data_IF_796389478059
#
_entry.id   IF_796389478059
#
_cell.length_a   1.000
_cell.length_b   1.000
_cell.length_c   1.000
_cell.angle_alpha   90.00
_cell.angle_beta   90.00
_cell.angle_gamma   90.00
#
_symmetry.space_group_name_H-M   'P 1'
#
loop_
_entity.id
_entity.type
_entity.pdbx_description
1 polymer ?
#
# COMPACT_ATOMS: atom_id res chain seq x y z
N UNK A 1 -20.22 -18.48 15.58
CA UNK A 1 -19.06 -17.64 15.89
C UNK A 1 -18.18 -18.05 15.15
N UNK A 2 -17.56 -17.80 13.72
CA UNK A 2 -16.56 -18.59 12.76
C UNK A 2 -15.35 -18.66 13.02
N UNK A 3 -14.15 -19.53 12.59
CA UNK A 3 -12.95 -19.37 12.77
C UNK A 3 -12.64 -19.00 11.26
N UNK A 4 -13.34 -18.94 10.76
CA UNK A 4 -12.74 -17.81 9.93
C UNK A 4 -12.12 -16.16 9.47
N UNK A 5 -12.80 -15.45 10.40
CA UNK A 5 -12.22 -13.99 11.04
C UNK A 5 -11.44 -14.64 11.50
N UNK A 6 -10.47 -15.53 11.70
CA UNK A 6 -9.13 -15.10 13.04
C UNK A 6 -7.45 -15.82 12.02
N UNK A 7 -7.71 -15.91 10.40
CA UNK A 7 -7.01 -16.82 10.00
C UNK A 7 -7.08 -15.70 8.76
N UNK A 8 -7.46 -14.97 8.40
CA UNK A 8 -7.16 -13.58 7.59
C UNK A 8 -6.21 -12.82 7.67
N UNK A 9 -6.12 -12.02 9.00
CA UNK A 9 -5.28 -11.27 9.46
C UNK A 9 -4.04 -11.49 9.40
N UNK A 10 -3.94 -12.71 9.53
CA UNK A 10 -2.29 -13.29 9.71
C UNK A 10 -1.82 -13.59 8.26
N UNK A 11 -2.37 -13.80 7.24
CA UNK A 11 -2.23 -14.20 6.00
C UNK A 11 -1.65 -13.41 5.03
N UNK A 12 -2.37 -11.69 5.31
CA UNK A 12 -1.94 -10.52 4.39
C UNK A 12 -0.90 -10.07 4.36
N UNK A 13 -0.52 -10.13 5.64
CA UNK A 13 1.11 -9.24 6.02
C UNK A 13 2.37 -10.08 5.61
N UNK A 14 2.16 -11.70 5.77
CA UNK A 14 3.40 -12.62 5.01
C UNK A 14 3.29 -12.58 3.37
N UNK A 15 2.26 -12.66 2.70
CA UNK A 15 2.04 -12.38 1.44
C UNK A 15 2.94 -11.56 1.01
N UNK A 16 2.53 -10.42 1.52
CA UNK A 16 2.91 -8.75 1.29
C UNK A 16 4.06 -8.54 1.57
N UNK A 17 5.05 -9.31 2.87
CA UNK A 17 6.39 -9.46 2.57
C UNK A 17 7.46 -9.75 1.73
N UNK A 18 6.65 -11.34 1.27
CA UNK A 18 7.12 -12.42 0.60
C UNK A 18 7.04 -11.54 -0.96
N UNK A 19 6.19 -10.89 -1.45
CA UNK A 19 6.14 -10.21 -2.53
C UNK A 19 6.78 -8.62 -2.78
N UNK A 20 7.14 -8.12 -1.36
CA UNK A 20 8.45 -6.99 -1.35
C UNK A 20 9.49 -7.51 -1.54
N UNK A 21 10.14 -9.07 -0.85
CA UNK A 21 11.01 -9.39 -1.50
C UNK A 21 11.53 -9.64 -3.02
N UNK A 22 10.54 -10.06 -3.23
CA UNK A 22 10.48 -10.78 -4.99
C UNK A 22 10.71 -9.03 -5.31
N UNK A 23 10.27 -8.35 -5.22
CA UNK A 23 10.69 -6.89 -6.07
C UNK A 23 12.02 -6.38 -6.01
N UNK A 24 12.19 -6.35 -4.55
CA UNK A 24 13.51 -5.83 -4.14
C UNK A 24 14.66 -6.61 -5.06
N UNK A 25 14.15 -8.55 -5.15
CA UNK A 25 15.13 -8.90 -6.13
C UNK A 25 15.11 -8.72 -7.76
N UNK A 26 14.33 -8.11 -7.47
CA UNK A 26 13.96 -7.48 -9.09
C UNK A 26 14.65 -6.10 -9.78
N UNK A 27 14.90 -5.17 -8.84
CA UNK A 27 15.01 -4.15 -8.57
C UNK A 27 16.64 -4.15 -8.15
N UNK A 28 17.08 -5.28 -7.60
CA UNK A 28 18.80 -4.95 -7.42
C UNK A 28 19.83 -5.04 -8.45
N UNK A 29 19.20 -5.52 -9.22
CA UNK A 29 20.22 -5.39 -10.49
C UNK A 29 19.90 -4.04 -11.15
N UNK A 30 18.66 -3.09 -11.10
CA UNK A 30 18.52 -2.24 -11.75
C UNK A 30 19.42 -1.27 -11.77
N UNK A 31 20.78 -1.01 -12.36
CA UNK A 31 21.11 0.39 -12.20
C UNK A 31 20.83 1.79 -12.66
N UNK A 32 19.74 2.20 -12.43
CA UNK A 32 18.97 3.41 -13.11
C UNK A 32 19.04 4.02 -11.64
N UNK A 33 19.46 5.73 -11.74
CA UNK A 33 19.43 6.43 -11.11
C UNK A 33 17.99 7.09 -10.29
N UNK A 34 18.09 6.70 -9.47
CA UNK A 34 17.00 6.40 -8.19
C UNK A 34 16.21 5.40 -7.67
N UNK A 35 16.82 4.18 -8.45
CA UNK A 35 16.78 2.13 -7.77
C UNK A 35 17.05 2.47 -6.92
N UNK A 36 18.15 2.90 -6.36
CA UNK A 36 18.49 2.68 -4.76
C UNK A 36 17.24 3.63 -3.80
N UNK A 37 17.13 4.45 -3.91
CA UNK A 37 15.93 4.92 -3.17
C UNK A 37 14.68 4.02 -3.26
N UNK A 38 14.52 3.43 -4.22
CA UNK A 38 13.27 2.35 -4.26
C UNK A 38 13.45 1.01 -3.47
N UNK A 39 14.30 0.44 -3.62
CA UNK A 39 14.80 -0.33 -2.66
C UNK A 39 15.31 -0.43 -1.52
N UNK A 40 15.62 0.82 -0.97
CA UNK A 40 15.06 1.32 0.80
C UNK A 40 14.04 1.24 1.13
N UNK A 41 12.82 2.30 0.55
CA UNK A 41 11.78 2.38 0.94
C UNK A 41 10.59 0.74 0.62
N UNK A 42 11.46 -0.32 -0.12
CA UNK A 42 10.61 -1.27 -0.51
C UNK A 42 11.28 -2.09 1.22
N UNK A 43 11.98 -2.14 1.63
CA UNK A 43 13.04 -2.72 2.75
C UNK A 43 11.91 -2.36 4.21
N UNK A 44 12.02 -0.94 4.09
CA UNK A 44 11.28 -0.29 5.00
C UNK A 44 9.01 -0.65 4.79
N UNK A 45 9.39 -1.12 3.82
CA UNK A 45 7.87 -1.75 3.72
C UNK A 45 7.61 -2.91 3.83
N UNK A 46 8.83 -3.92 3.65
CA UNK A 46 9.15 -5.30 3.91
C UNK A 46 8.90 -5.39 5.28
N UNK A 47 9.91 -4.24 6.15
CA UNK A 47 9.94 -4.28 7.66
C UNK A 47 9.05 -4.16 8.57
N UNK A 48 8.09 -2.92 7.66
CA UNK A 48 6.29 -2.92 8.55
C UNK A 48 6.02 -3.82 8.46
N UNK A 49 5.66 -4.77 7.56
CA UNK A 49 4.57 -6.29 7.34
C UNK A 49 5.16 -7.37 7.79
N UNK A 50 6.06 -6.97 7.88
CA UNK A 50 6.84 -8.52 9.28
C UNK A 50 6.52 -8.30 10.74
N UNK A 51 5.80 -7.01 11.25
CA UNK A 51 5.48 -6.39 12.83
C UNK A 51 4.53 -7.32 12.58
N UNK A 52 4.19 -7.61 14.36
CA UNK A 52 2.93 -8.30 14.80
C UNK A 52 2.12 -6.92 14.75
N UNK A 53 2.32 -6.06 14.82
CA UNK A 53 1.05 -4.44 14.99
C UNK A 53 1.92 -3.65 13.07
N UNK A 54 1.55 -3.67 12.30
CA UNK A 54 1.97 -2.70 11.39
C UNK A 54 1.57 -1.56 12.03
N UNK A 55 2.27 -0.60 11.66
CA UNK A 55 1.56 0.94 11.39
C UNK A 55 1.40 1.38 9.90
N UNK A 56 -0.14 0.95 10.09
CA UNK A 56 -1.13 1.57 9.06
C UNK A 56 -1.06 3.17 8.24
N UNK A 57 -0.42 3.86 8.73
CA UNK A 57 -0.21 5.31 7.84
C UNK A 57 1.18 5.26 7.56
N UNK A 58 2.14 4.45 8.25
CA UNK A 58 3.53 4.43 7.34
C UNK A 58 3.27 3.50 6.64
N UNK A 59 2.74 2.25 6.20
CA UNK A 59 2.71 1.46 5.13
C UNK A 59 1.94 1.95 4.14
N UNK A 60 1.01 2.89 4.18
CA UNK A 60 0.29 4.20 3.18
C UNK A 60 1.02 4.65 2.22
N UNK A 61 1.81 5.35 3.29
CA UNK A 61 3.14 6.56 2.48
C UNK A 61 4.02 6.02 2.06
N UNK A 62 4.29 4.74 2.65
CA UNK A 62 5.67 4.16 1.76
C UNK A 62 5.07 3.41 0.26
N UNK A 63 3.63 3.11 0.33
CA UNK A 63 3.07 2.59 -0.93
C UNK A 63 3.10 3.52 -1.60
N UNK A 64 2.44 4.65 -1.22
CA UNK A 64 2.43 5.58 -2.75
C UNK A 64 3.67 6.30 -2.88
N UNK A 65 4.58 6.50 -1.83
CA UNK A 65 6.07 7.00 -2.45
C UNK A 65 6.49 5.90 -3.20
N UNK A 66 6.63 4.95 -2.66
CA UNK A 66 6.99 3.64 -3.83
C UNK A 66 6.00 3.04 -5.35
N UNK A 67 5.09 3.34 -5.33
CA UNK A 67 4.57 3.86 -6.77
C UNK A 67 4.51 4.77 -7.67
N UNK A 68 4.84 6.16 -6.91
CA UNK A 68 5.50 7.66 -7.49
C UNK A 68 6.86 7.56 -8.18
N UNK A 69 7.48 6.40 -6.93
CA UNK A 69 9.25 7.04 -7.42
C UNK A 69 9.46 5.53 -8.80
N UNK A 70 8.52 4.44 -8.71
CA UNK A 70 9.08 3.40 -9.59
C UNK A 70 8.26 3.62 -10.89
N UNK A 71 6.81 4.13 -11.08
CA UNK A 71 6.77 4.93 -12.17
C UNK A 71 7.68 6.06 -12.86
N UNK A 72 7.95 6.95 -11.99
CA UNK A 72 9.21 7.55 -12.40
C UNK A 72 10.48 7.52 -13.19
N UNK A 73 10.97 6.27 -12.29
CA UNK A 73 12.03 5.42 -12.96
C UNK A 73 11.56 4.32 -14.20
N UNK A 74 10.67 4.23 -14.52
CA UNK A 74 9.87 3.40 -15.24
C UNK A 74 10.15 3.91 -17.00
N UNK A 75 9.79 5.23 -16.63
CA UNK A 75 10.21 6.15 -17.72
C UNK A 75 11.23 6.46 -17.80
N UNK A 76 12.29 6.05 -17.65
CA UNK A 76 13.73 6.52 -17.84
C UNK A 76 14.36 4.61 -18.31
N UNK A 77 13.91 3.88 -18.23
CA UNK A 77 14.27 2.45 -18.27
C UNK A 77 13.43 1.51 -19.81
N UNK A 78 14.39 1.47 -20.38
CA UNK A 78 14.45 1.07 -21.76
C UNK A 78 13.86 -0.26 -21.47
N UNK A 79 15.02 -1.00 -21.04
CA UNK A 79 14.22 -2.97 -20.65
C UNK A 79 13.62 -3.04 -19.91
N UNK A 80 12.81 -2.14 -18.78
CA UNK A 80 12.21 -2.74 -17.78
C UNK A 80 10.92 -1.94 -17.66
N UNK A 81 10.89 -0.69 -18.99
CA UNK A 81 9.75 -0.09 -18.66
C UNK A 81 8.13 -0.61 -17.68
N UNK A 82 8.12 -1.60 -18.61
CA UNK A 82 6.43 -2.41 -18.88
C UNK A 82 6.25 -2.83 -17.40
N UNK A 83 7.56 -3.63 -16.75
CA UNK A 83 7.82 -4.38 -15.45
C UNK A 83 7.41 -2.96 -14.66
N UNK A 84 8.20 -2.09 -14.72
CA UNK A 84 7.90 -0.97 -13.68
C UNK A 84 6.75 -0.10 -13.87
N UNK A 85 6.09 -0.04 -14.67
CA UNK A 85 4.98 0.90 -14.65
C UNK A 85 3.92 0.04 -14.06
N UNK A 86 3.65 -1.32 -14.46
CA UNK A 86 2.91 -2.54 -13.67
C UNK A 86 3.30 -2.30 -12.34
N UNK A 87 4.07 -2.59 -11.70
CA UNK A 87 4.98 -2.41 -10.30
C UNK A 87 4.29 -1.39 -9.99
N UNK A 88 4.86 -0.03 -10.45
CA UNK A 88 4.33 1.70 -9.57
C UNK A 88 2.71 1.51 -9.48
N UNK A 89 1.84 1.30 -10.64
CA UNK A 89 0.55 0.89 -10.42
C UNK A 89 0.11 0.20 -9.60
N UNK A 90 0.35 -1.23 -9.63
CA UNK A 90 0.28 -1.65 -8.10
C UNK A 90 0.24 -1.73 -6.57
N UNK A 91 1.93 -0.62 -6.53
CA UNK A 91 1.87 0.11 -5.40
C UNK A 91 0.62 1.03 -5.05
N UNK A 92 0.83 1.63 -5.89
CA UNK A 92 -0.05 2.96 -5.66
C UNK A 92 -1.57 2.60 -5.33
N UNK A 93 -2.40 1.80 -6.20
CA UNK A 93 -3.60 0.86 -5.98
C UNK A 93 -3.57 0.26 -4.87
N UNK A 94 -2.60 -0.26 -4.14
CA UNK A 94 -2.18 -1.24 -2.94
C UNK A 94 -2.43 -0.45 -1.81
N UNK A 95 -2.13 1.05 -2.03
CA UNK A 95 -1.92 2.25 -1.21
C UNK A 95 -3.42 3.07 -1.18
N UNK A 96 -3.81 3.17 -2.17
CA UNK A 96 -5.52 3.36 -1.91
C UNK A 96 -6.31 2.67 -1.53
N UNK A 97 -6.26 1.54 -1.81
CA UNK A 97 -7.25 0.09 -1.65
C UNK A 97 -7.07 -0.07 0.19
N UNK A 98 -7.23 1.20 1.43
CA UNK A 98 -7.98 0.84 2.24
C UNK A 98 -8.99 1.16 2.59
N UNK A 99 -9.64 0.83 3.20
CA UNK A 99 -11.31 0.45 2.99
C UNK A 99 -11.91 2.13 3.47
N UNK A 100 -11.79 2.87 2.86
CA UNK A 100 -12.20 4.19 2.90
C UNK A 100 -13.70 4.21 2.64
N UNK A 101 -14.75 2.43 2.79
CA UNK A 101 -15.85 2.44 2.51
C UNK A 101 -16.94 1.77 3.43
N UNK A 102 -16.93 2.25 4.80
CA UNK A 102 -17.57 1.77 5.79
C UNK A 102 -17.49 2.95 6.81
N UNK A 103 -17.56 4.02 6.54
CA UNK A 103 -18.11 5.36 7.01
C UNK A 103 -18.36 6.77 6.80
N UNK A 104 -19.26 6.27 5.56
CA UNK A 104 -19.80 7.43 5.13
C UNK A 104 -21.08 7.25 4.68
N UNK A 105 -21.96 6.49 5.64
CA UNK A 105 -23.21 5.97 5.44
C UNK A 105 -24.21 6.35 6.77
N UNK A 106 -23.82 6.11 8.09
CA UNK A 106 -24.45 6.84 9.18
C UNK A 106 -24.45 8.43 9.59
N UNK A 107 -23.71 9.19 8.68
CA UNK A 107 -24.20 10.75 9.46
C UNK A 107 -24.96 11.28 8.52
N UNK A 108 -25.60 10.79 7.37
CA UNK A 108 -26.67 11.33 6.43
C UNK A 108 -27.60 11.50 7.00
N UNK A 109 -27.88 10.73 7.78
CA UNK A 109 -29.45 10.43 7.97
C UNK A 109 -29.98 10.94 9.36
N UNK A 110 -29.85 11.73 9.84
CA UNK A 110 -30.96 12.66 10.59
C UNK A 110 -30.32 14.07 11.19
N UNK A 111 -30.70 15.18 10.16
CA UNK A 111 -30.83 16.59 10.85
C UNK A 111 -32.16 16.47 10.93
N UNK A 112 -32.34 16.42 12.70
CA UNK A 112 -33.64 17.40 13.10
C UNK A 112 -33.50 18.10 13.92
N UNK A 113 -33.31 19.20 13.54
CA UNK A 113 -33.84 20.76 14.19
C UNK A 113 -35.29 21.02 14.39
N UNK A 114 -34.80 21.47 15.82
CA UNK A 114 -35.86 22.30 16.22
C UNK A 114 -37.59 21.28 16.50
N UNK A 115 -38.14 21.56 17.65
CA UNK A 115 -39.32 22.57 18.05
C UNK A 115 -39.18 22.76 19.72
N UNK A 116 -38.74 23.48 20.28
CA UNK A 116 -38.95 24.19 21.81
C UNK A 116 -40.57 25.16 21.55
N UNK A 117 -41.30 24.40 22.52
CA UNK A 117 -43.31 24.64 22.47
C UNK A 117 -43.23 25.06 24.13
N UNK A 118 -43.83 26.19 24.56
CA UNK A 118 -44.32 26.42 26.20
C UNK A 118 -44.37 25.75 26.63
#
# INVERSE_FOLDING_TARGET
>A
MNAINRGLDATKPAKGADMVEDWEAALADVEIAGAKGILRDLASLRKQLEKETPDADRVHALLHRLGTATTKIADKSDKSQDKLKTLGQALTEAGEDSPDEEEDTEAAASPKRARKKA
#
